data_IF_480474074858
#
_entry.id   IF_480474074858
#
_cell.length_a   1.000
_cell.length_b   1.000
_cell.length_c   1.000
_cell.angle_alpha   90.00
_cell.angle_beta   90.00
_cell.angle_gamma   90.00
#
_symmetry.space_group_name_H-M   'P 1'
#
loop_
_entity.id
_entity.type
_entity.pdbx_description
1 polymer ?
#
# COMPACT_ATOMS: atom_id res chain seq x y z
N UNK A 1 19.93 -5.78 -20.82
CA UNK A 1 19.38 -7.13 -19.99
C UNK A 1 20.34 -7.93 -20.22
N UNK A 2 21.21 -8.68 -21.34
CA UNK A 2 22.27 -9.31 -21.23
C UNK A 2 23.63 -9.07 -20.54
N UNK A 3 23.64 -8.08 -20.11
CA UNK A 3 24.96 -7.47 -19.24
C UNK A 3 24.31 -8.07 -17.56
N UNK A 4 22.89 -7.71 -17.28
CA UNK A 4 22.18 -8.23 -16.15
C UNK A 4 22.08 -9.87 -16.04
N UNK A 5 22.48 -10.61 -16.79
CA UNK A 5 22.51 -12.18 -17.18
C UNK A 5 23.36 -12.12 -16.84
N UNK A 6 24.73 -11.68 -17.13
CA UNK A 6 26.21 -12.28 -17.28
C UNK A 6 26.31 -12.03 -16.01
N UNK A 7 25.58 -10.75 -14.96
CA UNK A 7 26.29 -10.56 -13.89
C UNK A 7 25.74 -11.20 -12.79
N UNK A 8 24.42 -11.80 -12.80
CA UNK A 8 23.88 -12.71 -11.97
C UNK A 8 24.54 -14.31 -12.43
N UNK A 9 25.00 -14.69 -13.71
CA UNK A 9 25.18 -16.47 -13.71
C UNK A 9 26.80 -15.89 -13.30
N UNK A 10 27.30 -15.15 -13.23
CA UNK A 10 29.02 -14.79 -12.99
C UNK A 10 28.84 -14.94 -11.20
N UNK A 11 27.50 -14.21 -10.48
CA UNK A 11 27.51 -14.33 -9.06
C UNK A 11 27.49 -15.51 -9.04
N UNK A 12 26.33 -16.43 -9.52
CA UNK A 12 25.69 -17.89 -9.49
C UNK A 12 26.67 -18.87 -9.14
N UNK A 13 27.99 -18.26 -9.89
CA UNK A 13 29.44 -19.08 -10.31
C UNK A 13 30.32 -19.12 -9.13
N UNK A 14 30.35 -17.62 -8.86
CA UNK A 14 31.53 -17.39 -7.41
C UNK A 14 30.42 -18.44 -6.35
N UNK A 15 29.21 -18.07 -6.33
CA UNK A 15 28.67 -18.89 -4.98
C UNK A 15 28.93 -20.70 -5.07
N UNK A 16 28.21 -20.95 -5.95
CA UNK A 16 27.71 -22.44 -5.88
C UNK A 16 29.15 -22.86 -6.46
N UNK A 17 29.96 -22.65 -7.55
CA UNK A 17 31.06 -23.23 -8.28
C UNK A 17 32.18 -22.88 -7.53
N UNK A 18 32.57 -22.06 -6.72
CA UNK A 18 33.90 -21.33 -6.24
C UNK A 18 33.76 -21.65 -4.45
N UNK A 19 32.59 -21.11 -4.20
CA UNK A 19 32.04 -21.03 -2.59
C UNK A 19 32.19 -20.07 -2.00
N UNK A 20 32.26 -18.68 -2.87
CA UNK A 20 32.64 -17.62 -1.85
C UNK A 20 31.25 -17.21 -1.13
N UNK A 21 31.59 -16.58 -0.37
CA UNK A 21 30.68 -16.20 0.93
C UNK A 21 29.92 -14.57 0.32
N UNK A 22 28.94 -14.72 -0.09
CA UNK A 22 27.39 -13.35 0.10
C UNK A 22 28.54 -12.21 -0.06
N UNK A 23 29.00 -11.73 1.26
CA UNK A 23 29.43 -10.78 1.22
C UNK A 23 30.84 -10.24 0.97
N UNK A 24 31.61 -11.24 0.09
CA UNK A 24 32.47 -10.76 -0.35
C UNK A 24 32.95 -9.47 -1.61
N UNK A 25 33.57 -8.74 -1.43
CA UNK A 25 33.48 -7.54 -1.50
C UNK A 25 33.48 -7.67 -3.79
N UNK A 26 33.80 -8.87 -4.45
CA UNK A 26 33.99 -9.41 -5.85
C UNK A 26 32.77 -9.35 -5.58
N UNK A 27 31.81 -10.30 -4.93
CA UNK A 27 30.75 -10.65 -5.02
C UNK A 27 29.91 -9.51 -5.00
N UNK A 28 29.69 -8.81 -4.28
CA UNK A 28 28.84 -7.82 -3.90
C UNK A 28 28.87 -6.87 -4.71
N UNK A 29 30.18 -6.25 -5.33
CA UNK A 29 30.35 -5.35 -6.38
C UNK A 29 29.65 -5.93 -7.98
N UNK A 30 29.13 -6.99 -8.12
CA UNK A 30 27.72 -7.69 -9.21
C UNK A 30 26.59 -7.40 -9.23
N UNK A 31 26.12 -7.22 -8.12
CA UNK A 31 25.34 -6.82 -7.88
C UNK A 31 24.45 -5.71 -7.09
N UNK A 32 25.46 -5.47 -6.56
CA UNK A 32 24.84 -3.86 -5.35
C UNK A 32 24.76 -2.96 -6.06
N UNK A 33 25.24 -2.15 -7.66
CA UNK A 33 25.21 -0.87 -7.83
C UNK A 33 24.01 -0.90 -8.62
N UNK A 34 23.18 -2.09 -9.10
CA UNK A 34 21.76 -2.52 -9.75
C UNK A 34 20.73 -2.70 -8.59
N UNK A 35 21.47 -3.09 -7.84
CA UNK A 35 20.00 -3.87 -6.59
C UNK A 35 19.39 -5.22 -6.65
N UNK A 36 20.07 -5.31 -7.62
CA UNK A 36 19.91 -7.17 -8.62
C UNK A 36 19.97 -8.14 -7.16
N UNK A 37 18.80 -9.27 -7.01
CA UNK A 37 18.90 -10.49 -6.98
C UNK A 37 19.46 -11.54 -7.95
N UNK A 38 19.94 -12.66 -7.21
CA UNK A 38 20.77 -13.43 -7.93
C UNK A 38 19.35 -15.16 -8.36
N UNK A 39 18.54 -14.06 -8.68
CA UNK A 39 17.38 -15.13 -9.08
C UNK A 39 17.16 -14.83 -10.62
N UNK A 40 16.98 -16.12 -11.44
CA UNK A 40 17.13 -16.23 -12.86
C UNK A 40 15.44 -16.62 -12.82
N UNK A 41 14.81 -15.66 -13.90
CA UNK A 41 13.59 -15.66 -13.95
C UNK A 41 12.92 -16.49 -15.28
N UNK A 42 11.84 -17.13 -15.50
CA UNK A 42 11.72 -17.70 -16.66
C UNK A 42 11.41 -16.88 -17.98
N UNK A 43 11.39 -15.40 -17.67
CA UNK A 43 11.33 -14.42 -18.34
C UNK A 43 12.81 -13.99 -19.35
N UNK A 44 13.29 -14.11 -18.27
CA UNK A 44 14.97 -14.03 -18.49
C UNK A 44 15.54 -14.99 -18.82
N UNK A 45 15.46 -16.21 -18.79
CA UNK A 45 15.68 -16.64 -19.66
C UNK A 45 14.98 -17.48 -21.11
N UNK A 46 14.03 -17.08 -21.36
CA UNK A 46 13.51 -17.59 -22.36
C UNK A 46 13.79 -16.13 -23.33
N UNK A 47 13.17 -14.60 -22.65
CA UNK A 47 13.22 -13.67 -23.67
C UNK A 47 13.90 -12.38 -23.64
N UNK A 48 15.33 -12.57 -22.97
CA UNK A 48 16.44 -12.01 -22.42
C UNK A 48 16.71 -11.67 -23.79
N UNK A 49 16.64 -12.79 -25.02
CA UNK A 49 17.20 -12.39 -26.36
C UNK A 49 16.46 -11.44 -27.10
N UNK A 50 15.26 -11.27 -26.86
CA UNK A 50 14.79 -10.43 -27.79
C UNK A 50 14.89 -8.65 -27.38
N UNK A 51 15.34 -8.81 -26.25
CA UNK A 51 15.29 -7.54 -25.43
C UNK A 51 14.49 -7.19 -24.83
N UNK A 52 13.57 -8.14 -24.61
CA UNK A 52 12.16 -8.01 -23.10
C UNK A 52 12.43 -7.56 -21.68
N UNK A 53 12.19 -6.49 -21.23
CA UNK A 53 12.54 -6.06 -19.99
C UNK A 53 10.98 -6.63 -19.41
N UNK A 54 11.21 -7.68 -18.37
CA UNK A 54 10.36 -7.75 -17.61
C UNK A 54 10.14 -6.97 -16.38
N UNK A 55 10.82 -5.79 -16.04
CA UNK A 55 10.28 -4.99 -14.86
C UNK A 55 9.50 -4.00 -15.41
N UNK A 56 9.66 -4.04 -16.52
CA UNK A 56 8.29 -3.08 -17.65
C UNK A 56 7.02 -3.64 -17.44
N UNK A 57 7.27 -4.86 -17.32
CA UNK A 57 5.61 -5.62 -17.28
C UNK A 57 5.05 -5.82 -16.20
N UNK A 58 5.85 -5.69 -15.04
CA UNK A 58 5.44 -5.99 -13.47
C UNK A 58 4.68 -4.69 -13.77
N UNK A 59 3.27 -4.63 -13.07
CA UNK A 59 2.18 -3.73 -12.31
C UNK A 59 2.48 -3.60 -10.84
N UNK A 60 2.50 -2.00 -11.04
CA UNK A 60 2.50 -1.83 -9.14
C UNK A 60 1.62 -2.79 -8.00
N UNK A 61 2.06 -3.76 -7.04
CA UNK A 61 1.70 -4.13 -6.24
C UNK A 61 0.74 -3.51 -5.31
N UNK A 62 -0.57 -3.19 -5.67
CA UNK A 62 -1.45 -2.67 -5.02
C UNK A 62 -1.95 -2.90 -4.12
N UNK A 63 -1.78 -4.27 -3.84
CA UNK A 63 -2.39 -5.31 -2.62
C UNK A 63 -1.00 -5.13 -1.55
N UNK A 64 0.16 -5.35 -1.39
CA UNK A 64 1.12 -4.78 -0.83
C UNK A 64 1.74 -3.88 -0.54
N UNK A 65 1.98 -3.25 -1.32
CA UNK A 65 2.23 -1.53 -1.47
C UNK A 65 1.58 -0.85 -0.68
N UNK A 66 0.57 -0.39 -1.25
CA UNK A 66 -0.45 0.11 -0.95
C UNK A 66 -1.33 -0.17 0.08
N UNK A 67 -2.11 -1.23 0.02
CA UNK A 67 -3.52 -1.76 0.97
C UNK A 67 -3.16 -1.93 2.23
N UNK A 68 -1.79 -3.10 2.31
CA UNK A 68 -1.26 -3.78 3.48
C UNK A 68 0.04 -2.50 3.72
N UNK A 69 0.67 -1.72 2.92
CA UNK A 69 1.76 -1.19 3.01
C UNK A 69 1.45 0.37 4.12
N UNK A 70 0.47 1.34 2.67
CA UNK A 70 0.45 2.57 3.62
C UNK A 70 -1.36 2.36 3.88
N UNK A 71 -2.21 1.80 3.69
CA UNK A 71 -3.41 2.55 3.79
C UNK A 71 -3.74 1.36 5.24
N UNK A 72 -2.97 0.09 5.48
CA UNK A 72 -2.88 -0.30 6.73
C UNK A 72 -2.21 0.64 8.05
N UNK A 73 -1.50 1.25 7.60
CA UNK A 73 -0.26 2.40 8.44
C UNK A 73 -1.36 3.93 9.00
N UNK A 74 -1.89 4.25 8.11
CA UNK A 74 -2.88 5.34 7.83
C UNK A 74 -4.12 4.80 8.68
N UNK A 75 -4.90 3.40 8.47
CA UNK A 75 -5.65 3.42 9.50
C UNK A 75 -5.54 3.15 10.92
N UNK A 76 -4.11 2.71 10.89
CA UNK A 76 -3.88 1.92 12.59
C UNK A 76 -3.90 3.55 13.11
N UNK A 77 -3.16 4.41 12.28
CA UNK A 77 -2.97 5.96 13.01
C UNK A 77 -4.64 6.26 13.18
N UNK A 78 -5.47 6.58 12.54
CA UNK A 78 -6.95 7.17 12.30
C UNK A 78 -7.41 6.05 13.94
N UNK A 79 -6.76 4.86 13.75
CA UNK A 79 -7.82 4.17 15.41
C UNK A 79 -7.22 4.61 16.35
N UNK A 80 -5.72 5.37 16.57
CA UNK A 80 -5.01 5.96 17.59
C UNK A 80 -5.51 7.32 18.40
N UNK A 81 -6.08 8.15 16.61
CA UNK A 81 -6.60 9.23 17.16
C UNK A 81 -8.09 8.99 17.81
N UNK A 82 -8.91 8.18 17.15
CA UNK A 82 -9.89 7.70 18.33
C UNK A 82 -9.68 7.75 19.61
N UNK A 83 -8.89 6.29 20.08
CA UNK A 83 -8.81 5.95 20.99
C UNK A 83 -8.20 7.21 21.77
N UNK A 84 -7.81 8.32 21.24
CA UNK A 84 -7.41 9.54 22.09
C UNK A 84 -8.11 10.08 22.65
N UNK A 85 -9.38 9.77 21.86
CA UNK A 85 -10.23 10.90 22.21
C UNK A 85 -11.27 10.61 23.74
N UNK A 86 -10.32 8.94 24.39
CA UNK A 86 -10.93 8.59 25.51
C UNK A 86 -12.65 8.02 25.45
N UNK A 87 -13.38 8.34 24.48
CA UNK A 87 -14.88 8.05 24.10
C UNK A 87 -14.99 6.65 23.96
N UNK A 88 -16.43 6.12 23.60
CA UNK A 88 -16.71 5.11 22.96
C UNK A 88 -16.58 5.06 21.33
N UNK A 89 -15.81 5.61 20.57
CA UNK A 89 -15.88 6.04 19.25
C UNK A 89 -15.02 4.62 17.69
N UNK A 90 -14.13 4.16 19.19
CA UNK A 90 -13.94 2.17 18.80
C UNK A 90 -14.85 1.78 18.44
N UNK A 91 -15.42 1.65 19.81
CA UNK A 91 -16.77 0.39 19.66
C UNK A 91 -18.35 1.00 18.38
N UNK A 92 -17.77 2.43 18.57
CA UNK A 92 -19.33 2.97 17.78
C UNK A 92 -18.40 2.09 16.04
N UNK A 93 -17.13 2.87 16.22
CA UNK A 93 -16.20 2.12 14.78
C UNK A 93 -16.61 1.02 13.96
N UNK A 94 -16.26 -0.25 15.26
CA UNK A 94 -17.03 -1.64 15.21
C UNK A 94 -18.23 -1.91 14.01
N UNK A 95 -19.05 -1.12 15.67
CA UNK A 95 -20.27 -1.16 15.15
C UNK A 95 -20.89 -0.93 13.60
N UNK A 96 -20.19 0.38 13.22
CA UNK A 96 -20.63 0.73 11.83
C UNK A 96 -20.15 -0.24 10.53
N UNK A 97 -18.82 -0.73 10.66
CA UNK A 97 -18.25 -1.11 10.03
C UNK A 97 -18.55 -2.97 9.90
N UNK A 98 -19.48 -3.29 11.26
CA UNK A 98 -20.50 -4.66 10.73
C UNK A 98 -21.88 -4.26 10.73
N UNK A 99 -22.07 -2.98 10.66
CA UNK A 99 -23.26 -2.64 10.03
C UNK A 99 -23.41 -2.34 7.99
N UNK A 100 -22.30 -2.81 7.64
CA UNK A 100 -22.19 -2.27 6.34
C UNK A 100 -22.86 -3.57 5.80
N UNK A 101 -23.70 -3.51 4.86
CA UNK A 101 -24.25 -4.71 4.27
C UNK A 101 -23.21 -5.26 3.10
N UNK A 102 -23.01 -6.96 3.04
CA UNK A 102 -22.00 -7.36 1.50
C UNK A 102 -22.45 -6.80 0.43
N UNK A 103 -21.93 -5.89 -0.46
CA UNK A 103 -21.97 -5.20 -1.59
C UNK A 103 -21.41 -5.85 -2.74
N UNK A 104 -21.71 -5.90 -4.12
CA UNK A 104 -21.45 -7.03 -5.47
C UNK A 104 -21.30 -8.26 -4.72
N UNK A 105 -20.96 -9.32 -5.76
CA UNK A 105 -20.60 -10.70 -5.70
C UNK A 105 -19.28 -10.45 -5.15
N UNK A 106 -19.02 -10.55 -4.01
CA UNK A 106 -17.31 -10.57 -3.46
C UNK A 106 -16.73 -9.17 -3.84
N UNK A 107 -17.74 -8.30 -3.79
CA UNK A 107 -16.39 -7.16 -3.91
C UNK A 107 -16.57 -6.47 -2.05
N UNK A 108 -17.30 -6.68 -1.78
CA UNK A 108 -17.27 -5.73 -0.27
C UNK A 108 -17.72 -7.25 0.41
N UNK A 109 -16.80 -7.67 1.00
CA UNK A 109 -17.30 -8.74 2.09
C UNK A 109 -17.44 -8.52 2.80
N UNK A 110 -18.07 -9.20 3.81
CA UNK A 110 -19.28 -8.67 5.74
C UNK A 110 -17.33 -8.56 6.17
N UNK A 111 -17.42 -7.42 6.60
CA UNK A 111 -16.72 -7.19 7.88
C UNK A 111 -16.23 -7.82 9.35
N UNK A 112 -15.03 -7.99 9.56
CA UNK A 112 -14.98 -8.56 10.82
C UNK A 112 -16.04 -8.32 12.01
N UNK A 113 -16.17 -8.59 13.19
CA UNK A 113 -16.87 -7.89 14.65
C UNK A 113 -16.27 -6.93 15.31
N UNK A 114 -14.32 -7.09 14.76
CA UNK A 114 -13.65 -5.87 15.76
C UNK A 114 -12.35 -5.57 15.18
N UNK A 115 -13.40 -4.94 14.14
CA UNK A 115 -12.08 -4.33 12.90
C UNK A 115 -11.06 -3.63 13.70
N UNK A 116 -10.87 -2.57 14.57
CA UNK A 116 -10.17 -1.64 16.03
C UNK A 116 -9.06 -2.55 15.98
N UNK A 117 -9.13 -4.24 16.20
CA UNK A 117 -8.44 -5.40 16.86
C UNK A 117 -7.24 -5.65 16.14
N UNK A 118 -7.45 -5.62 14.99
CA UNK A 118 -6.63 -5.45 13.11
C UNK A 118 -6.78 -7.13 13.14
N UNK A 119 -7.02 -8.08 14.04
CA UNK A 119 -6.91 -9.42 14.41
C UNK A 119 -7.24 -10.07 12.92
N UNK A 120 -5.99 -11.40 12.86
CA UNK A 120 -6.31 -11.99 11.79
C UNK A 120 -6.94 -11.18 10.34
N UNK A 121 -6.24 -10.16 10.29
CA UNK A 121 -7.12 -9.16 8.62
C UNK A 121 -5.88 -9.57 8.08
N UNK A 122 -6.56 -10.54 6.79
CA UNK A 122 -5.83 -10.30 5.19
C UNK A 122 -5.86 -9.01 4.74
N UNK A 123 -4.90 -8.94 3.12
CA UNK A 123 -4.60 -7.92 2.47
C UNK A 123 -5.52 -7.20 1.93
N UNK A 124 -6.62 -8.24 1.42
CA UNK A 124 -8.02 -7.70 0.37
C UNK A 124 -9.05 -7.16 1.46
N UNK A 125 -9.04 -7.55 3.15
CA UNK A 125 -10.25 -6.78 3.69
C UNK A 125 -9.26 -5.13 4.09
N UNK A 126 -8.07 -4.63 4.47
CA UNK A 126 -7.77 -3.62 4.07
C UNK A 126 -8.31 -2.70 2.77
N UNK A 127 -8.61 -3.31 1.59
CA UNK A 127 -9.22 -3.07 0.65
C UNK A 127 -10.38 -2.44 1.02
N UNK A 128 -11.42 -3.38 1.18
CA UNK A 128 -12.71 -3.61 1.73
C UNK A 128 -13.25 -2.60 2.86
N UNK A 129 -11.69 -2.36 3.77
CA UNK A 129 -12.06 -1.12 4.68
C UNK A 129 -11.83 0.40 4.34
N UNK A 130 -10.95 0.48 3.55
CA UNK A 130 -10.76 2.14 2.64
C UNK A 130 -12.00 2.11 2.10
N UNK A 131 -12.41 1.18 1.25
CA UNK A 131 -14.00 2.00 0.17
C UNK A 131 -14.78 2.38 1.32
N UNK A 132 -15.12 1.64 2.74
CA UNK A 132 -15.75 2.10 3.25
C UNK A 132 -15.79 3.09 4.02
N UNK A 133 -14.21 3.54 4.59
CA UNK A 133 -14.04 4.36 5.32
C UNK A 133 -14.48 6.11 5.27
N UNK A 134 -14.78 6.25 4.41
CA UNK A 134 -16.03 7.45 4.63
C UNK A 134 -17.00 7.47 5.49
N UNK A 135 -18.14 6.87 5.04
CA UNK A 135 -19.10 6.11 6.03
C UNK A 135 -19.03 5.68 7.51
N UNK A 136 -18.04 4.79 8.00
CA UNK A 136 -17.70 4.59 9.05
C UNK A 136 -17.06 5.81 9.74
N UNK A 137 -16.51 6.04 9.46
CA UNK A 137 -15.83 7.19 10.08
C UNK A 137 -16.48 8.96 10.40
N UNK A 138 -17.69 9.42 9.56
CA UNK A 138 -18.76 9.95 9.68
C UNK A 138 -19.18 10.33 10.98
N UNK A 139 -18.27 11.67 11.71
CA UNK A 139 -18.70 12.15 12.92
C UNK A 139 -18.26 11.13 13.54
N UNK A 140 -17.43 10.83 13.35
CA UNK A 140 -16.80 9.99 14.89
C UNK A 140 -15.73 11.18 15.57
N UNK A 141 -14.93 11.65 14.91
CA UNK A 141 -14.03 13.27 15.09
C UNK A 141 -14.45 14.33 15.44
N UNK A 142 -14.38 15.13 16.28
CA UNK A 142 -14.52 16.39 16.43
C UNK A 142 -14.75 17.09 14.69
N UNK A 143 -16.22 18.14 14.76
CA UNK A 143 -16.25 18.54 13.65
C UNK A 143 -15.14 19.49 12.67
N UNK A 144 -14.03 19.97 13.41
CA UNK A 144 -12.96 20.30 12.00
C UNK A 144 -12.09 19.00 11.61
N UNK A 145 -11.90 17.82 12.46
CA UNK A 145 -10.59 17.00 11.65
C UNK A 145 -11.70 15.92 11.23
N UNK A 146 -13.47 16.08 11.59
CA UNK A 146 -13.93 14.97 10.77
C UNK A 146 -14.11 15.16 9.46
N UNK A 147 -14.10 16.75 8.77
CA UNK A 147 -13.90 16.81 7.48
C UNK A 147 -13.07 16.58 7.24
N UNK A 148 -11.41 16.63 7.55
CA UNK A 148 -10.16 16.71 7.20
C UNK A 148 -10.64 14.63 6.89
N UNK A 149 -10.69 14.37 7.85
CA UNK A 149 -10.51 12.60 7.67
C UNK A 149 -11.17 11.99 6.08
N UNK A 150 -12.35 12.73 6.36
CA UNK A 150 -13.45 12.31 5.02
C UNK A 150 -12.79 12.81 3.83
N UNK A 151 -12.14 14.05 3.48
CA UNK A 151 -11.23 14.43 2.69
C UNK A 151 -10.32 13.64 2.03
N UNK A 152 -9.48 13.44 3.55
CA UNK A 152 -8.17 12.24 2.97
C UNK A 152 -8.60 10.89 2.61
N UNK A 153 -9.27 10.35 3.24
CA UNK A 153 -10.37 9.51 3.09
C UNK A 153 -10.76 9.01 1.33
N UNK A 154 -11.67 10.20 1.18
CA UNK A 154 -12.07 10.41 -0.67
C UNK A 154 -10.85 10.34 -1.13
N UNK A 155 -9.70 11.03 -0.61
CA UNK A 155 -8.74 11.22 -1.94
C UNK A 155 -8.01 9.90 -2.07
N UNK A 156 -7.58 8.97 -0.79
CA UNK A 156 -7.01 7.66 -0.71
C UNK A 156 -8.15 6.88 -1.79
N UNK A 157 -9.26 6.70 -1.68
CA UNK A 157 -9.57 5.80 -2.17
C UNK A 157 -9.91 5.93 -3.67
N UNK A 158 -10.06 7.13 -4.34
CA UNK A 158 -9.78 8.28 -5.61
C UNK A 158 -8.99 7.45 -5.86
N UNK A 159 -7.55 7.94 -5.70
CA UNK A 159 -6.28 7.01 -6.01
C UNK A 159 -6.42 6.12 -6.33
N UNK A 160 -6.66 5.31 -5.54
CA UNK A 160 -6.80 3.85 -5.36
C UNK A 160 -7.85 3.11 -6.44
N UNK A 161 -8.84 3.51 -6.26
CA UNK A 161 -9.47 3.62 -7.58
C UNK A 161 -9.11 3.62 -9.16
N UNK A 162 -8.18 4.84 -9.00
CA UNK A 162 -7.36 5.09 -10.43
C UNK A 162 -6.23 3.98 -10.49
N UNK A 163 -5.62 4.09 -9.53
CA UNK A 163 -4.51 2.99 -10.14
C UNK A 163 -4.65 1.60 -10.08
N UNK A 164 -6.25 0.73 -9.71
CA UNK A 164 -6.95 0.06 -10.37
C UNK A 164 -7.38 -0.09 -11.36
N UNK A 165 -7.45 0.85 -12.29
CA UNK A 165 -7.81 0.83 -13.71
C UNK A 165 -6.93 -0.08 -14.52
N UNK A 166 -7.45 -1.23 -15.08
CA UNK A 166 -7.26 -2.13 -15.95
C UNK A 166 -6.51 -1.06 -17.22
N UNK A 167 -6.67 0.09 -17.40
CA UNK A 167 -6.60 0.95 -18.57
C UNK A 167 -6.74 2.12 -18.31
N UNK A 168 -5.74 2.99 -18.68
CA UNK A 168 -5.61 4.27 -18.87
C UNK A 168 -5.64 5.02 -20.26
N UNK A 169 -6.35 6.21 -20.21
CA UNK A 169 -6.06 7.08 -21.21
C UNK A 169 -4.96 8.44 -20.82
N UNK A 170 -5.13 9.05 -21.33
CA UNK A 170 -4.01 10.33 -21.39
C UNK A 170 -5.05 11.23 -20.59
N UNK A 171 -6.06 11.16 -20.16
CA UNK A 171 -7.40 11.69 -19.42
C UNK A 171 -7.17 11.47 -18.27
N UNK A 172 -7.33 9.88 -18.24
CA UNK A 172 -7.00 9.42 -16.73
C UNK A 172 -5.74 9.38 -15.88
N UNK A 173 -4.97 9.53 -16.83
CA UNK A 173 -3.40 9.85 -16.21
C UNK A 173 -3.58 11.05 -15.92
N UNK A 174 -3.84 12.20 -16.82
CA UNK A 174 -3.85 13.34 -15.97
C UNK A 174 -4.69 13.81 -14.93
N UNK A 175 -5.89 13.34 -14.48
CA UNK A 175 -6.35 13.26 -13.47
C UNK A 175 -6.01 12.36 -12.27
N UNK A 176 -5.31 10.92 -12.64
CA UNK A 176 -4.18 10.65 -11.55
C UNK A 176 -3.44 11.25 -10.78
N UNK A 177 -2.35 12.72 -11.70
CA UNK A 177 -1.33 13.05 -11.44
C UNK A 177 -2.15 14.11 -10.83
N UNK A 178 -2.97 14.52 -10.96
CA UNK A 178 -3.53 15.57 -10.30
C UNK A 178 -3.95 15.19 -8.97
N UNK A 179 -4.81 14.16 -8.79
CA UNK A 179 -4.95 13.70 -7.51
C UNK A 179 -3.96 13.04 -6.62
N UNK A 180 -2.73 12.51 -7.38
CA UNK A 180 -1.30 12.11 -6.69
C UNK A 180 -0.84 13.36 -6.28
N UNK A 181 -0.83 14.23 -6.80
CA UNK A 181 -0.59 15.99 -5.88
C UNK A 181 -1.22 16.51 -5.15
N UNK A 182 -2.88 16.34 -5.01
CA UNK A 182 -3.75 16.66 -4.38
C UNK A 182 -3.69 15.66 -3.00
N UNK A 183 -3.55 14.54 -3.07
CA UNK A 183 -3.61 13.23 -1.91
C UNK A 183 -1.73 13.76 -0.64
N UNK A 184 -0.52 14.13 -1.53
CA UNK A 184 0.56 14.34 -0.81
C UNK A 184 0.34 15.79 -0.42
N UNK A 185 -0.64 16.83 -0.56
CA UNK A 185 -1.02 17.70 -0.04
C UNK A 185 -1.62 17.53 1.42
N UNK A 186 -2.94 16.50 0.91
CA UNK A 186 -3.64 16.71 2.19
C UNK A 186 -2.70 15.63 2.76
N UNK A 187 -1.94 14.58 2.64
CA UNK A 187 -1.11 14.13 3.57
C UNK A 187 -0.49 14.81 4.49
N UNK A 188 0.14 16.31 4.36
CA UNK A 188 1.19 17.22 4.65
C UNK A 188 0.33 17.69 5.51
N UNK A 189 -0.83 17.92 5.56
CA UNK A 189 -2.30 19.20 5.57
C UNK A 189 -2.53 18.14 7.14
N UNK A 190 -2.73 16.49 6.74
CA UNK A 190 -3.46 15.75 7.99
C UNK A 190 -2.01 15.54 8.79
N UNK A 191 -0.71 14.94 8.37
CA UNK A 191 0.28 14.87 9.02
C UNK A 191 0.49 16.45 10.11
N UNK A 192 0.66 17.59 9.67
CA UNK A 192 0.74 19.18 10.86
C UNK A 192 -0.33 19.45 11.30
N UNK A 193 -1.38 19.08 10.82
CA UNK A 193 -2.35 19.93 11.76
C UNK A 193 -3.65 18.94 12.38
N UNK A 194 -3.97 17.76 11.53
CA UNK A 194 -4.41 16.91 12.45
C UNK A 194 -4.10 16.05 13.24
N UNK A 195 -3.31 15.25 13.24
CA UNK A 195 -2.39 14.58 13.74
C UNK A 195 -2.23 15.40 14.84
N UNK A 196 -1.17 16.60 14.74
CA UNK A 196 -0.76 17.06 16.23
C UNK A 196 -1.96 17.85 17.04
N UNK A 197 -2.78 17.79 16.48
CA UNK A 197 -4.12 17.79 17.77
C UNK A 197 -3.75 16.72 18.81
N UNK A 198 -3.86 15.24 18.32
CA UNK A 198 -4.05 14.12 19.01
C UNK A 198 -3.01 13.48 19.56
N UNK A 199 -2.89 13.32 20.74
CA UNK A 199 -1.72 12.85 21.67
C UNK A 199 -2.06 11.32 21.25
N UNK A 200 -1.74 10.87 20.22
CA UNK A 200 -1.90 9.54 20.18
C UNK A 200 -0.63 8.52 20.58
N UNK A 201 -0.61 7.26 21.00
CA UNK A 201 0.55 6.04 21.33
C UNK A 201 0.10 4.91 20.64
N UNK A 202 1.34 4.13 20.84
CA UNK A 202 0.95 2.93 19.69
C UNK A 202 0.49 1.80 20.89
N UNK A 203 -0.43 1.22 19.62
CA UNK A 203 -1.51 -0.04 19.48
C UNK A 203 -0.71 -1.10 20.09
#
# INVERSE_FOLDING_TARGET
>A
MKERHLKVTAFCQLIYDKGYVINTPQVEALLKEESLVPTMNAFSEHLSHTGFDFFLMLVMDLLHEFELGVWKAVFIHLLRMLESLKGDQLAELDRRYQKVPTFGCSIICRLCKNVSKLKQMTAHRFEDLLQCAILTFEALLPDLHNNQVAKFSFLLAHWHSLAKLRLHTDETLAVFEKVNVCLGIELCTFANETCAAFSTKEL
#
